data_IF_613651731185
#
_entry.id   IF_613651731185
#
_cell.length_a   1.000
_cell.length_b   1.000
_cell.length_c   1.000
_cell.angle_alpha   90.00
_cell.angle_beta   90.00
_cell.angle_gamma   90.00
#
_symmetry.space_group_name_H-M   'P 1'
#
loop_
_entity.id
_entity.type
_entity.pdbx_description
1 polymer ?
#
# COMPACT_ATOMS: atom_id res chain seq x y z
N UNK A 1 -25.74 4.36 -0.89
CA UNK A 1 -26.03 3.09 -1.39
C UNK A 1 -25.11 1.97 -1.44
N UNK A 2 -24.42 1.57 -0.50
CA UNK A 2 -23.03 0.70 -0.87
C UNK A 2 -23.20 -0.84 -1.35
N UNK A 3 -23.30 -1.72 -2.07
CA UNK A 3 -23.55 -2.86 -2.17
C UNK A 3 -22.39 -3.58 -2.33
N UNK A 4 -22.68 -3.92 -0.90
CA UNK A 4 -21.70 -5.14 -0.23
C UNK A 4 -21.08 -6.07 -1.24
N UNK A 5 -19.94 -7.08 -0.52
CA UNK A 5 -19.29 -8.32 -1.34
C UNK A 5 -20.66 -8.89 -2.24
N UNK A 6 -20.56 -8.66 -3.84
CA UNK A 6 -20.76 -9.40 -4.21
C UNK A 6 -19.81 -10.31 -4.59
N UNK A 7 -19.92 -11.45 -4.38
CA UNK A 7 -19.11 -12.25 -4.16
C UNK A 7 -19.22 -12.83 -6.32
N UNK A 8 -18.46 -11.92 -7.15
CA UNK A 8 -18.31 -12.45 -8.23
C UNK A 8 -18.32 -13.96 -9.25
N UNK A 9 -19.14 -13.91 -10.14
CA UNK A 9 -19.17 -15.31 -10.72
C UNK A 9 -17.75 -16.08 -10.39
N UNK A 10 -17.73 -17.40 -9.93
CA UNK A 10 -16.72 -18.53 -10.63
C UNK A 10 -17.43 -18.71 -11.93
N UNK A 11 -16.42 -17.83 -12.75
CA UNK A 11 -16.42 -18.25 -14.42
C UNK A 11 -15.64 -19.21 -14.94
N UNK A 12 -15.95 -20.15 -14.82
CA UNK A 12 -15.44 -21.43 -15.29
C UNK A 12 -16.36 -21.43 -16.84
N UNK A 13 -15.56 -21.14 -17.64
CA UNK A 13 -15.74 -21.44 -18.98
C UNK A 13 -14.83 -22.41 -19.39
N UNK A 14 -15.47 -24.09 -19.56
CA UNK A 14 -14.48 -24.84 -20.46
C UNK A 14 -14.73 -24.14 -21.59
N UNK A 15 -13.72 -23.87 -21.90
CA UNK A 15 -13.15 -23.00 -23.70
C UNK A 15 -14.08 -23.58 -25.05
N UNK A 16 -14.59 -23.12 -25.97
CA UNK A 16 -13.85 -23.57 -27.27
C UNK A 16 -13.60 -22.28 -27.84
N UNK A 17 -12.81 -21.62 -27.48
CA UNK A 17 -12.22 -20.09 -28.43
C UNK A 17 -10.98 -19.86 -27.08
N UNK A 18 -9.85 -19.48 -27.72
CA UNK A 18 -8.49 -19.97 -27.68
C UNK A 18 -8.10 -18.46 -26.95
N UNK A 19 -8.49 -18.30 -25.88
CA UNK A 19 -8.27 -16.87 -25.49
C UNK A 19 -7.79 -17.01 -23.81
N UNK A 20 -6.73 -17.28 -23.70
CA UNK A 20 -5.53 -17.64 -22.30
C UNK A 20 -5.55 -15.74 -22.54
N UNK A 21 -6.03 -15.49 -21.22
CA UNK A 21 -5.95 -13.91 -20.46
C UNK A 21 -7.08 -13.32 -21.41
N UNK A 22 -7.97 -13.84 -21.07
CA UNK A 22 -9.44 -13.28 -21.24
C UNK A 22 -9.79 -12.24 -20.23
N UNK A 23 -10.89 -11.07 -19.85
CA UNK A 23 -11.68 -10.04 -19.38
C UNK A 23 -13.09 -10.34 -19.80
N UNK A 24 -13.91 -10.69 -18.57
CA UNK A 24 -15.22 -10.24 -18.80
C UNK A 24 -15.73 -8.49 -17.89
N UNK A 25 -16.59 -8.28 -18.76
CA UNK A 25 -17.30 -6.73 -17.78
C UNK A 25 -18.58 -6.63 -18.07
N UNK A 26 -18.31 -6.23 -16.31
CA UNK A 26 -19.96 -6.15 -15.98
C UNK A 26 -20.16 -4.88 -15.60
N UNK A 27 -21.49 -4.65 -16.13
CA UNK A 27 -21.86 -3.56 -15.86
C UNK A 27 -23.32 -3.39 -15.00
N UNK A 28 -23.12 -2.09 -14.02
CA UNK A 28 -24.25 -1.90 -13.21
C UNK A 28 -24.83 -0.64 -13.67
N UNK A 29 -26.03 -0.60 -13.68
CA UNK A 29 -26.55 0.68 -13.95
C UNK A 29 -28.01 0.50 -12.98
N UNK A 30 -28.37 1.80 -12.29
CA UNK A 30 -29.41 1.79 -11.93
C UNK A 30 -31.02 2.61 -12.65
N UNK A 31 -32.34 2.34 -12.37
CA UNK A 31 -33.32 2.81 -13.23
C UNK A 31 -33.07 4.55 -13.57
N UNK A 32 -32.58 5.50 -13.12
CA UNK A 32 -33.04 6.83 -13.56
C UNK A 32 -32.37 7.43 -14.19
N UNK A 33 -32.67 8.05 -15.12
CA UNK A 33 -32.08 8.33 -15.89
C UNK A 33 -30.72 9.49 -16.13
N UNK A 34 -29.69 9.58 -14.81
CA UNK A 34 -28.60 9.94 -14.78
C UNK A 34 -27.72 8.74 -14.53
N UNK A 35 -26.73 8.41 -16.09
CA UNK A 35 -25.95 7.92 -16.09
C UNK A 35 -24.77 6.82 -15.26
N UNK A 36 -25.03 6.92 -13.95
CA UNK A 36 -24.43 6.10 -13.00
C UNK A 36 -24.36 4.87 -13.43
N UNK A 37 -23.18 4.67 -14.58
CA UNK A 37 -23.05 3.19 -14.99
C UNK A 37 -21.71 2.66 -14.29
N UNK A 38 -21.61 2.03 -13.39
CA UNK A 38 -20.34 1.50 -13.18
C UNK A 38 -20.11 0.38 -13.75
N UNK A 39 -19.06 0.11 -14.20
CA UNK A 39 -17.70 -1.13 -14.68
C UNK A 39 -17.04 -1.36 -14.18
N UNK A 40 -16.60 -3.01 -13.95
CA UNK A 40 -15.91 -3.54 -13.60
C UNK A 40 -15.24 -5.08 -14.75
N UNK A 41 -13.77 -5.47 -14.51
CA UNK A 41 -13.31 -6.42 -14.60
C UNK A 41 -13.10 -7.63 -13.92
N UNK A 42 -13.98 -8.58 -14.86
CA UNK A 42 -13.27 -9.91 -13.66
C UNK A 42 -12.38 -10.17 -14.82
N UNK A 43 -11.56 -10.74 -14.53
CA UNK A 43 -9.73 -11.29 -15.14
C UNK A 43 -9.76 -12.87 -14.87
N UNK A 44 -9.35 -13.53 -15.82
CA UNK A 44 -9.24 -14.92 -15.63
C UNK A 44 -7.93 -15.26 -15.23
N UNK A 45 -7.48 -16.77 -14.83
CA UNK A 45 -6.37 -17.02 -14.74
C UNK A 45 -5.66 -17.19 -16.19
N UNK A 46 -4.10 -16.32 -16.34
CA UNK A 46 -3.75 -16.68 -17.21
C UNK A 46 -3.75 -15.22 -18.19
N UNK A 47 -4.43 -14.34 -17.46
CA UNK A 47 -4.29 -12.85 -17.56
C UNK A 47 -3.40 -12.20 -16.69
N UNK A 48 -2.80 -11.00 -17.21
CA UNK A 48 -1.80 -10.55 -16.32
C UNK A 48 -2.03 -9.96 -14.93
N UNK A 49 -3.11 -9.33 -15.60
CA UNK A 49 -4.16 -8.72 -14.58
C UNK A 49 -4.50 -9.70 -13.19
N UNK A 50 -4.54 -10.84 -13.43
CA UNK A 50 -5.31 -11.93 -12.76
C UNK A 50 -4.91 -11.64 -11.01
N UNK A 51 -5.40 -11.47 -10.60
CA UNK A 51 -5.85 -11.36 -8.85
C UNK A 51 -5.98 -11.76 -7.60
N UNK A 52 -6.29 -13.07 -8.72
CA UNK A 52 -7.29 -13.81 -7.70
C UNK A 52 -8.51 -13.33 -7.42
N UNK A 53 -9.08 -12.46 -7.88
CA UNK A 53 -10.12 -11.72 -6.99
C UNK A 53 -11.58 -12.37 -7.37
N UNK A 54 -12.40 -13.39 -6.35
CA UNK A 54 -13.60 -13.53 -6.94
C UNK A 54 -14.73 -12.68 -5.66
N UNK A 55 -14.79 -11.63 -5.54
CA UNK A 55 -15.67 -10.70 -3.99
C UNK A 55 -15.32 -9.63 -5.00
N UNK A 56 -16.41 -8.54 -5.22
CA UNK A 56 -16.65 -7.15 -5.51
C UNK A 56 -17.31 -6.59 -4.76
N UNK A 57 -16.41 -5.23 -4.43
CA UNK A 57 -17.73 -4.09 -3.72
C UNK A 57 -18.06 -3.07 -4.87
N UNK A 58 -19.12 -2.92 -5.22
CA UNK A 58 -19.37 -1.82 -5.99
C UNK A 58 -20.14 -0.90 -5.60
N UNK A 59 -19.73 0.86 -5.53
CA UNK A 59 -20.43 1.64 -5.09
C UNK A 59 -21.18 2.27 -6.00
N UNK A 60 -22.76 2.33 -5.54
CA UNK A 60 -23.77 2.88 -6.54
C UNK A 60 -23.82 4.00 -5.93
N UNK A 61 -23.38 5.16 -5.44
CA UNK A 61 -23.31 6.37 -5.09
C UNK A 61 -24.26 6.64 -4.43
N UNK A 62 -24.81 8.02 -4.14
CA UNK A 62 -25.51 8.40 -2.93
C UNK A 62 -27.13 8.84 -3.89
N UNK A 63 -27.97 8.68 -3.25
CA UNK A 63 -29.74 8.76 -3.77
C UNK A 63 -30.57 9.42 -2.67
N UNK A 64 -30.92 10.49 -3.39
CA UNK A 64 -31.92 11.18 -2.40
C UNK A 64 -33.25 10.26 -1.91
N UNK A 65 -33.81 9.84 -2.79
CA UNK A 65 -34.85 8.62 -2.63
C UNK A 65 -34.62 6.96 -2.94
N UNK A 66 -34.98 6.29 -2.03
CA UNK A 66 -34.73 5.11 -2.13
C UNK A 66 -35.03 4.46 -3.37
N UNK A 67 -34.11 4.03 -4.12
CA UNK A 67 -34.40 3.11 -5.70
C UNK A 67 -34.97 1.88 -5.48
N UNK A 68 -35.31 1.58 -6.20
CA UNK A 68 -36.07 -0.17 -6.33
C UNK A 68 -35.09 -1.05 -7.18
N UNK A 69 -34.62 -0.81 -7.77
CA UNK A 69 -34.10 -1.81 -9.31
C UNK A 69 -32.66 -1.92 -9.47
N UNK A 70 -31.53 -2.53 -9.44
CA UNK A 70 -30.27 -2.25 -9.86
C UNK A 70 -30.49 -3.31 -10.88
N UNK A 71 -29.71 -3.14 -12.23
CA UNK A 71 -29.42 -3.99 -13.37
C UNK A 71 -28.08 -4.38 -13.41
N UNK A 72 -27.83 -5.25 -13.24
CA UNK A 72 -26.89 -6.26 -13.99
C UNK A 72 -27.20 -6.78 -15.35
N UNK A 73 -25.55 -5.87 -16.04
CA UNK A 73 -25.82 -6.51 -17.67
C UNK A 73 -24.65 -7.42 -17.85
N UNK A 74 -24.61 -8.37 -18.65
CA UNK A 74 -23.45 -8.93 -19.11
C UNK A 74 -23.47 -9.16 -20.85
N UNK A 75 -22.30 -7.65 -21.24
CA UNK A 75 -22.39 -7.83 -22.75
C UNK A 75 -22.09 -9.17 -23.41
N UNK A 76 -20.86 -9.91 -22.62
CA UNK A 76 -21.02 -11.10 -23.67
C UNK A 76 -21.41 -12.12 -22.86
N UNK A 77 -21.65 -13.51 -24.17
CA UNK A 77 -22.25 -14.18 -23.75
C UNK A 77 -21.32 -15.19 -23.29
N UNK A 78 -22.09 -16.39 -21.98
CA UNK A 78 -21.74 -17.00 -21.42
C UNK A 78 -22.46 -17.56 -20.51
N UNK A 79 -21.64 -18.87 -19.82
CA UNK A 79 -22.51 -19.64 -18.39
C UNK A 79 -22.09 -18.37 -16.99
N UNK A 80 -22.89 -17.87 -16.63
CA UNK A 80 -22.65 -17.17 -15.29
C UNK A 80 -23.17 -17.64 -14.41
N UNK A 81 -22.15 -18.12 -13.20
CA UNK A 81 -22.90 -18.66 -11.76
C UNK A 81 -22.78 -17.22 -10.50
N UNK A 82 -23.81 -16.82 -10.29
CA UNK A 82 -23.36 -15.33 -9.07
C UNK A 82 -23.60 -16.25 -8.00
N UNK A 83 -23.25 -16.36 -6.97
CA UNK A 83 -23.52 -16.85 -5.46
C UNK A 83 -23.20 -15.15 -4.67
N UNK A 84 -24.36 -15.25 -3.59
CA UNK A 84 -24.53 -14.47 -2.04
C UNK A 84 -24.51 -13.17 -2.98
N UNK A 85 -25.25 -13.30 -3.75
CA UNK A 85 -25.62 -10.96 -3.97
C UNK A 85 -26.13 -10.43 -2.50
N UNK A 86 -25.73 -9.52 -2.71
CA UNK A 86 -26.24 -8.57 -1.46
C UNK A 86 -26.11 -7.53 -1.94
N UNK A 87 -27.36 -6.49 -1.41
CA UNK A 87 -27.25 -5.13 -1.13
C UNK A 87 -27.25 -4.26 -0.05
N UNK A 88 -26.56 -3.31 0.03
CA UNK A 88 -26.26 -2.58 1.29
C UNK A 88 -27.21 -1.09 1.52
N UNK A 89 -28.10 -0.66 1.83
CA UNK A 89 -28.87 0.52 1.69
C UNK A 89 -28.00 1.00 3.04
N UNK A 90 -27.48 2.32 3.49
CA UNK A 90 -26.74 2.49 4.60
C UNK A 90 -27.61 3.94 4.79
N UNK A 91 -28.14 4.61 5.18
CA UNK A 91 -29.16 5.88 5.39
C UNK A 91 -27.87 7.05 5.77
N UNK A 92 -28.28 8.34 4.96
CA UNK A 92 -27.62 9.27 5.01
C UNK A 92 -27.23 10.30 5.93
N UNK A 93 -28.64 10.42 6.21
CA UNK A 93 -29.62 11.37 7.13
C UNK A 93 -28.14 11.58 8.17
N UNK A 94 -27.61 11.15 8.62
CA UNK A 94 -26.77 11.50 10.11
C UNK A 94 -24.83 11.25 9.69
N UNK A 95 -25.03 11.30 8.59
CA UNK A 95 -23.47 11.11 7.70
C UNK A 95 -22.88 12.05 8.59
N UNK A 96 -23.28 13.43 8.19
CA UNK A 96 -22.79 14.42 8.55
C UNK A 96 -22.32 14.85 10.04
N UNK A 97 -23.43 14.95 11.25
CA UNK A 97 -23.27 14.79 12.52
C UNK A 97 -22.33 13.84 12.89
N UNK A 98 -22.03 12.39 12.03
CA UNK A 98 -21.20 11.77 12.89
C UNK A 98 -19.46 11.53 12.22
N UNK A 99 -19.47 12.43 10.76
CA UNK A 99 -18.23 12.93 10.51
C UNK A 99 -18.01 13.72 11.46
N UNK A 100 -19.13 15.13 12.15
CA UNK A 100 -18.08 16.41 12.86
C UNK A 100 -18.12 15.84 14.32
N UNK A 101 -18.90 14.55 14.91
CA UNK A 101 -18.04 13.96 16.08
C UNK A 101 -16.86 13.33 15.98
N UNK A 102 -16.66 12.94 14.64
CA UNK A 102 -15.10 11.99 14.50
C UNK A 102 -14.09 13.59 14.96
N UNK A 103 -14.22 14.37 14.12
CA UNK A 103 -13.32 15.39 14.17
C UNK A 103 -13.22 15.73 15.31
N UNK A 104 -14.52 15.61 16.17
CA UNK A 104 -13.51 16.45 17.67
C UNK A 104 -12.50 16.46 18.36
N UNK A 105 -11.75 15.32 17.81
CA UNK A 105 -10.40 14.77 18.62
C UNK A 105 -9.20 14.79 17.40
N UNK A 106 -9.04 15.96 16.68
CA UNK A 106 -8.05 15.45 15.73
C UNK A 106 -6.91 16.13 16.26
N UNK A 107 -5.77 15.85 15.53
CA UNK A 107 -4.23 16.17 15.73
C UNK A 107 -4.48 17.88 15.22
N UNK A 108 -4.15 18.93 16.26
CA UNK A 108 -3.71 20.11 15.20
C UNK A 108 -2.44 20.58 14.98
N UNK A 109 -1.73 22.18 14.36
CA UNK A 109 -1.02 22.42 14.73
C UNK A 109 -0.03 21.67 13.66
N UNK A 110 -0.31 20.61 12.47
CA UNK A 110 0.31 19.70 12.02
C UNK A 110 1.63 20.54 11.37
N UNK A 111 2.79 19.70 11.60
CA UNK A 111 3.95 20.14 10.60
C UNK A 111 4.18 18.82 9.94
N UNK A 112 4.63 18.93 8.49
CA UNK A 112 5.26 17.92 8.09
C UNK A 112 6.15 18.47 7.29
N UNK A 113 7.44 17.75 6.91
CA UNK A 113 8.50 17.58 6.50
C UNK A 113 8.92 16.24 5.33
N UNK A 114 9.96 16.19 5.02
CA UNK A 114 10.03 14.71 4.20
C UNK A 114 10.24 13.31 5.06
N UNK A 115 10.26 13.43 6.53
CA UNK A 115 10.46 11.95 7.04
C UNK A 115 10.24 12.66 8.49
N UNK A 116 9.05 13.61 8.81
CA UNK A 116 8.59 14.20 10.33
C UNK A 116 7.21 14.76 10.00
N UNK A 117 6.23 14.10 10.82
CA UNK A 117 4.88 14.74 11.02
C UNK A 117 5.13 14.70 12.59
N UNK A 118 4.33 15.74 13.00
CA UNK A 118 4.52 16.66 14.30
C UNK A 118 2.95 17.15 14.20
N UNK A 119 2.29 16.96 15.24
CA UNK A 119 1.26 17.89 16.07
C UNK A 119 0.81 18.01 17.48
N UNK A 120 -0.62 18.49 17.56
CA UNK A 120 -0.89 18.39 18.83
C UNK A 120 -2.03 18.07 19.22
N UNK A 121 -2.47 17.27 20.06
CA UNK A 121 -4.45 16.77 20.81
C UNK A 121 -4.37 16.80 22.22
N UNK A 122 -5.31 17.43 22.08
CA UNK A 122 -6.11 17.38 23.31
C UNK A 122 -6.91 16.30 23.08
N UNK A 123 -7.39 15.40 24.61
CA UNK A 123 -8.68 14.21 24.35
C UNK A 123 -8.86 14.34 25.70
N UNK A 124 -9.98 14.28 25.67
CA UNK A 124 -11.16 14.31 27.02
C UNK A 124 -11.18 12.98 28.30
N UNK A 125 -10.72 12.07 26.91
CA UNK A 125 -10.76 10.16 27.84
C UNK A 125 -9.68 9.71 26.59
N UNK A 126 -8.92 8.65 27.31
CA UNK A 126 -8.18 7.95 26.57
C UNK A 126 -8.79 7.49 25.13
N UNK A 127 -7.99 7.64 24.16
CA UNK A 127 -8.21 7.24 23.07
C UNK A 127 -6.96 6.38 22.19
N UNK A 128 -7.33 6.39 21.17
CA UNK A 128 -6.14 5.87 19.75
C UNK A 128 -6.44 7.07 18.87
N UNK A 129 -5.11 7.77 18.63
CA UNK A 129 -4.84 8.62 17.57
C UNK A 129 -4.82 7.47 16.37
N UNK A 130 -5.41 6.92 15.31
CA UNK A 130 -5.41 6.44 14.25
C UNK A 130 -4.93 7.85 12.80
N UNK A 131 -3.96 7.16 12.49
CA UNK A 131 -3.14 8.31 11.53
C UNK A 131 -3.70 7.48 10.55
N UNK A 132 -3.93 8.38 9.03
CA UNK A 132 -4.45 7.33 7.82
C UNK A 132 -2.84 7.62 6.96
N UNK A 133 -1.34 7.06 7.78
CA UNK A 133 -0.22 7.26 7.07
C UNK A 133 -0.37 5.58 7.29
N UNK A 134 0.16 5.09 6.19
CA UNK A 134 0.80 3.45 6.24
C UNK A 134 1.79 3.17 7.45
N UNK A 135 1.40 2.28 8.12
CA UNK A 135 2.85 1.38 8.81
C UNK A 135 3.33 0.77 8.42
N UNK A 136 4.69 1.39 8.81
CA UNK A 136 6.17 1.01 8.26
C UNK A 136 7.22 0.33 9.68
N UNK A 137 8.01 -0.74 9.80
CA UNK A 137 8.99 -0.57 11.06
C UNK A 137 9.96 0.70 11.01
N UNK A 138 9.90 1.48 9.67
CA UNK A 138 10.97 2.64 10.21
C UNK A 138 10.54 3.90 10.72
N UNK A 139 8.63 3.86 10.83
CA UNK A 139 8.29 4.86 11.78
C UNK A 139 8.90 4.96 13.65
N UNK A 140 9.09 5.99 13.82
CA UNK A 140 8.65 5.76 15.48
C UNK A 140 7.83 6.84 15.77
N UNK A 141 7.04 6.67 16.79
CA UNK A 141 6.51 7.73 17.51
C UNK A 141 7.05 8.26 18.91
N UNK A 142 7.29 9.51 19.14
CA UNK A 142 7.67 9.82 20.33
C UNK A 142 6.43 10.73 20.93
N UNK A 143 5.41 10.83 21.78
CA UNK A 143 4.76 11.69 22.66
C UNK A 143 4.93 12.30 24.00
N UNK A 144 4.98 13.35 23.99
CA UNK A 144 5.83 14.08 25.41
C UNK A 144 7.10 14.50 25.60
N UNK A 145 8.15 13.59 24.33
CA UNK A 145 9.22 13.46 24.44
C UNK A 145 9.36 12.27 24.70
N UNK A 146 8.64 11.03 25.03
CA UNK A 146 8.66 9.97 25.34
C UNK A 146 8.83 8.84 23.86
N UNK A 147 9.88 7.96 23.47
CA UNK A 147 9.11 6.87 22.72
C UNK A 147 8.08 6.06 23.20
N UNK A 148 7.19 5.93 21.80
CA UNK A 148 5.40 5.25 22.37
C UNK A 148 5.80 3.78 21.33
N UNK A 149 5.05 2.92 21.21
CA UNK A 149 5.05 1.96 20.71
C UNK A 149 3.76 2.47 19.49
N UNK A 150 4.33 2.12 18.04
CA UNK A 150 3.08 1.93 17.13
C UNK A 150 2.44 1.16 16.69
N UNK A 151 1.18 1.41 16.75
CA UNK A 151 0.36 -0.11 16.71
C UNK A 151 -0.31 -0.06 14.66
N UNK A 152 -0.40 -1.15 14.38
CA UNK A 152 -1.39 -0.92 13.58
C UNK A 152 -2.52 -1.24 13.10
N UNK A 153 -3.33 -0.37 12.90
CA UNK A 153 -4.90 -0.39 12.83
C UNK A 153 -5.26 -0.78 11.23
N UNK A 154 -6.67 -1.24 11.36
CA UNK A 154 -7.32 -1.15 10.28
C UNK A 154 -6.64 -2.17 8.67
N UNK A 155 -5.49 -2.93 9.32
CA UNK A 155 -4.78 -3.47 8.33
C UNK A 155 -3.69 -2.84 7.62
N UNK A 156 -3.44 -1.76 7.71
CA UNK A 156 -2.59 -0.60 7.35
C UNK A 156 -2.12 0.27 8.07
N UNK A 157 -2.72 0.90 8.60
CA UNK A 157 -2.97 2.51 9.60
C UNK A 157 -2.10 2.61 10.39
N UNK A 158 -0.86 3.59 10.65
CA UNK A 158 -0.35 3.39 12.20
C UNK A 158 -1.50 3.90 13.19
N UNK A 159 -1.55 3.76 14.61
CA UNK A 159 -1.93 3.79 15.46
C UNK A 159 -1.27 4.25 16.62
N UNK A 160 -2.02 5.03 17.80
CA UNK A 160 -0.91 5.32 18.76
C UNK A 160 -1.95 6.10 19.85
N UNK A 161 -1.71 4.79 20.86
CA UNK A 161 -2.73 4.73 21.97
C UNK A 161 -2.18 6.44 23.04
N UNK A 162 -3.39 6.95 23.29
CA UNK A 162 -2.98 8.16 24.28
C UNK A 162 -3.98 8.22 25.40
N UNK A 163 -3.36 8.62 26.34
CA UNK A 163 -4.52 8.89 27.61
C UNK A 163 -5.09 10.41 27.43
N UNK A 164 -5.70 9.92 28.32
CA UNK A 164 -6.56 11.48 28.59
C UNK A 164 -5.42 12.88 28.74
N UNK A 165 -5.71 14.12 28.14
CA UNK A 165 -4.95 15.23 27.95
C UNK A 165 -4.66 16.20 26.88
N UNK A 166 -3.54 16.58 27.46
CA UNK A 166 -2.63 17.55 25.86
C UNK A 166 -1.87 16.89 25.72
N UNK A 167 -1.50 15.99 24.40
CA UNK A 167 -0.08 15.61 23.95
C UNK A 167 0.88 16.21 22.82
N UNK A 168 1.66 16.17 22.76
CA UNK A 168 2.23 16.72 21.61
C UNK A 168 3.31 15.30 21.00
N UNK A 169 3.03 14.64 19.95
CA UNK A 169 2.97 13.71 19.08
C UNK A 169 4.20 14.46 17.74
N UNK A 170 4.80 13.13 18.11
CA UNK A 170 6.14 13.60 16.69
C UNK A 170 6.37 12.31 15.90
N UNK A 171 6.67 11.87 15.20
CA UNK A 171 6.48 11.17 14.02
C UNK A 171 7.80 11.28 13.28
N UNK A 172 8.72 10.44 13.28
CA UNK A 172 9.91 10.07 12.72
C UNK A 172 10.23 9.19 11.79
N UNK A 173 10.58 9.21 10.25
CA UNK A 173 10.94 8.01 9.76
C UNK A 173 12.28 7.39 9.39
N UNK A 174 12.70 6.63 9.60
CA UNK A 174 14.16 6.28 9.06
C UNK A 174 13.76 4.72 8.34
N UNK A 175 14.78 4.66 7.04
CA UNK A 175 14.53 4.08 6.28
C UNK A 175 15.02 2.60 6.94
N UNK A 176 14.61 1.14 7.34
CA UNK A 176 15.05 0.30 7.80
C UNK A 176 15.69 -0.33 6.82
N UNK A 177 16.72 -0.47 7.52
CA UNK A 177 18.32 -1.01 6.96
C UNK A 177 19.57 0.26 6.17
N UNK A 178 18.95 1.32 6.58
CA UNK A 178 19.77 2.30 5.87
C UNK A 178 20.94 2.42 6.49
N UNK A 179 21.03 2.23 7.74
CA UNK A 179 22.28 2.56 8.37
C UNK A 179 23.30 1.18 8.21
N UNK A 180 22.24 0.00 7.98
CA UNK A 180 23.60 -1.40 7.50
C UNK A 180 23.95 -1.38 6.20
N UNK A 181 23.43 -0.77 5.25
CA UNK A 181 23.59 -0.49 4.20
C UNK A 181 24.26 0.15 4.23
N UNK A 182 24.93 1.73 4.40
CA UNK A 182 25.74 2.48 4.65
C UNK A 182 27.00 1.41 5.06
N UNK A 183 26.92 0.84 6.22
CA UNK A 183 27.89 0.41 6.86
C UNK A 183 28.44 -0.90 6.00
N UNK A 184 27.92 -1.87 5.32
CA UNK A 184 28.60 -2.80 4.14
C UNK A 184 28.85 -2.00 2.60
N UNK A 185 28.85 -1.14 2.35
CA UNK A 185 28.95 -0.29 0.95
C UNK A 185 30.29 0.16 1.55
N UNK A 186 30.82 1.08 3.07
CA UNK A 186 31.34 1.23 3.24
C UNK A 186 33.23 0.19 3.34
N UNK A 187 32.63 -0.87 3.98
CA UNK A 187 33.11 -2.16 4.26
C UNK A 187 33.81 -2.92 2.75
N UNK A 188 32.91 -2.90 1.74
CA UNK A 188 33.02 -3.14 0.35
C UNK A 188 34.14 -2.00 -0.16
N UNK A 189 33.86 -0.59 0.06
CA UNK A 189 34.61 0.30 -0.51
C UNK A 189 36.33 -0.17 -0.19
N UNK A 190 36.57 -0.32 1.26
CA UNK A 190 37.79 -0.50 2.01
C UNK A 190 38.41 -1.82 1.69
N UNK A 191 37.35 -2.65 1.09
CA UNK A 191 38.16 -4.11 0.89
C UNK A 191 38.45 -4.34 -0.72
N UNK A 192 37.49 -3.20 -1.56
CA UNK A 192 38.49 -2.97 -2.57
C UNK A 192 39.83 -2.14 -3.16
N UNK A 193 39.94 -1.06 -2.05
CA UNK A 193 40.71 -0.72 -2.27
C UNK A 193 42.10 -1.73 -1.25
N UNK A 194 42.04 -2.03 -0.93
CA UNK A 194 42.90 -3.23 -0.06
C UNK A 194 43.20 -4.19 -1.22
N UNK A 195 42.32 -4.94 -1.86
CA UNK A 195 42.58 -5.54 -3.38
C UNK A 195 43.51 -4.87 -4.52
N UNK A 196 42.91 -3.50 -4.82
CA UNK A 196 43.47 -2.63 -5.57
C UNK A 196 45.33 -2.51 -5.46
N UNK A 197 45.33 -2.23 -4.02
CA UNK A 197 47.22 -1.74 -3.74
C UNK A 197 47.29 -3.12 -3.62
N UNK A 198 47.06 -4.34 -2.96
CA UNK A 198 47.67 -5.73 -3.05
C UNK A 198 48.08 -5.85 -4.96
N UNK A 199 46.82 -5.70 -5.91
CA UNK A 199 47.02 -6.42 -7.37
C UNK A 199 48.62 -5.47 -8.13
N UNK A 200 48.46 -3.74 -7.22
CA UNK A 200 49.37 -3.25 -7.68
C UNK A 200 50.71 -3.33 -6.98
N UNK A 201 50.88 -3.72 -6.21
CA UNK A 201 52.72 -4.57 -5.40
C UNK A 201 52.55 -5.47 -6.39
N UNK A 202 51.85 -6.48 -6.19
CA UNK A 202 52.04 -7.46 -7.36
C UNK A 202 52.52 -7.92 -8.59
N UNK A 203 51.72 -6.56 -9.49
CA UNK A 203 52.09 -5.98 -10.95
C UNK A 203 53.55 -5.39 -10.99
N UNK A 204 53.71 -4.06 -9.91
CA UNK A 204 55.20 -4.13 -9.99
C UNK A 204 56.05 -5.03 -9.87
N UNK A 205 55.66 -5.72 -8.69
CA UNK A 205 57.20 -7.05 -8.39
C UNK A 205 57.08 -8.07 -9.72
N UNK A 206 55.88 -8.37 -10.60
CA UNK A 206 56.26 -8.50 -11.74
C UNK A 206 56.67 -8.16 -12.93
N UNK A 207 56.71 -7.53 -13.20
CA UNK A 207 57.14 -6.21 -13.74
C UNK A 207 58.45 -6.95 -13.76
N UNK A 208 59.60 -5.85 -12.33
CA UNK A 208 60.78 -5.97 -12.13
C UNK A 208 61.10 -7.69 -12.38
N UNK A 209 60.25 -8.62 -11.70
CA UNK A 209 61.02 -9.75 -12.55
C UNK A 209 61.31 -10.34 -13.72
N UNK A 210 59.90 -9.80 -14.95
CA UNK A 210 60.42 -10.28 -16.18
C UNK A 210 61.80 -9.09 -16.70
N UNK A 211 61.69 -7.63 -15.91
CA UNK A 211 63.30 -7.14 -16.87
C UNK A 211 64.01 -7.06 -16.16
N UNK A 212 64.15 -8.21 -14.57
CA UNK A 212 65.49 -8.94 -14.63
C UNK A 212 65.89 -10.02 -15.28
N UNK A 213 64.69 -11.32 -15.95
CA UNK A 213 65.33 -12.12 -16.48
C UNK A 213 65.71 -11.42 -17.91
N UNK A 214 64.90 -10.28 -18.55
CA UNK A 214 65.38 -10.49 -20.06
C UNK A 214 66.67 -10.08 -20.02
N UNK A 215 67.28 -9.50 -18.62
CA UNK A 215 68.37 -8.70 -18.89
C UNK A 215 69.73 -9.52 -18.41
N UNK A 216 69.42 -10.83 -18.08
CA UNK A 216 70.21 -12.14 -18.04
C UNK A 216 70.66 -12.04 -18.87
N UNK A 217 69.65 -13.14 -20.00
CA UNK A 217 69.52 -13.76 -21.24
C UNK A 217 70.34 -12.72 -22.20
N UNK A 218 70.43 -11.21 -21.92
CA UNK A 218 71.60 -10.52 -22.89
C UNK A 218 72.64 -10.38 -22.82
N UNK A 219 73.13 -11.12 -21.70
CA UNK A 219 75.06 -11.25 -21.51
C UNK A 219 75.11 -12.85 -21.57
#
# INVERSE_FOLDING_TARGET
MFIGDISGPKANRVADDDSIGSKYTVIVENSTGEKNKKQFFYFQPGNIYYAGRNHFLINLSYYKKGKQTITLKFPQKGNYKIEDLKVYAQPMDQYSQQISALKENVLKNIKMDTNTIQGNINLKKDKILCLAVPYSKGWKATVDGKEQELLQANTMYMALPLSEGNHSVILKYGTPGLKAGIAISFAGLILCIIIKLLLHSFLLELKHRILNTATTEQM
#
